data_IF_004990893620
#
_entry.id   IF_004990893620
#
_cell.length_a   1.000
_cell.length_b   1.000
_cell.length_c   1.000
_cell.angle_alpha   90.00
_cell.angle_beta   90.00
_cell.angle_gamma   90.00
#
_symmetry.space_group_name_H-M   'P 1'
#
loop_
_entity.id
_entity.type
_entity.pdbx_description
1 polymer ?
#
# COMPACT_ATOMS: atom_id res chain seq x y z
N UNK A 1 5.02 -5.98 6.38
CA UNK A 1 4.17 -6.91 7.27
C UNK A 1 2.93 -6.36 6.99
N UNK A 2 1.53 -7.50 6.65
CA UNK A 2 0.02 -7.01 6.86
C UNK A 2 0.01 -6.72 8.50
N UNK A 3 -0.97 -5.81 8.27
CA UNK A 3 -0.98 -4.91 9.41
C UNK A 3 -0.12 -3.13 9.34
N UNK A 4 0.85 -3.60 8.72
CA UNK A 4 1.48 -2.73 8.75
C UNK A 4 0.87 -1.04 8.04
N UNK A 5 0.83 0.09 8.49
CA UNK A 5 0.60 1.31 7.71
C UNK A 5 2.22 1.98 7.21
N UNK A 6 1.89 2.37 5.93
CA UNK A 6 3.09 3.07 5.20
C UNK A 6 2.88 4.23 4.53
N UNK A 7 3.93 4.77 4.17
CA UNK A 7 3.59 5.74 3.21
C UNK A 7 4.47 5.50 1.74
N UNK A 8 3.97 5.25 0.55
CA UNK A 8 4.40 4.85 -0.70
C UNK A 8 5.16 6.42 -1.22
N UNK A 9 6.09 5.77 -2.20
CA UNK A 9 6.70 6.88 -2.91
C UNK A 9 6.25 8.19 -3.47
N UNK A 10 5.05 8.11 -3.67
CA UNK A 10 3.90 8.85 -4.17
C UNK A 10 3.81 9.93 -2.78
N UNK A 11 3.36 9.51 -1.59
CA UNK A 11 3.27 10.04 -0.71
C UNK A 11 2.23 9.83 -0.53
N UNK A 12 1.32 8.85 -0.17
CA UNK A 12 0.15 8.28 -0.44
C UNK A 12 0.40 6.76 0.89
N UNK A 13 -0.48 7.17 1.78
CA UNK A 13 -0.76 6.60 3.14
C UNK A 13 -1.86 5.31 2.26
N UNK A 14 -1.24 4.03 3.02
CA UNK A 14 -2.04 2.42 2.95
C UNK A 14 -1.69 1.69 3.89
N UNK A 15 -2.46 0.68 4.04
CA UNK A 15 -1.97 -0.56 4.75
C UNK A 15 -2.15 -1.84 4.37
N UNK A 16 -0.83 -2.30 4.18
CA UNK A 16 -0.62 -3.60 3.54
C UNK A 16 -1.57 -4.67 4.39
N UNK A 17 -2.32 -5.84 3.02
CA UNK A 17 -2.99 -6.13 3.80
C UNK A 17 -2.72 -7.67 3.43
N UNK A 18 -1.86 -7.77 3.23
CA UNK A 18 -0.71 -9.10 2.76
C UNK A 18 0.61 -9.13 3.05
N UNK A 19 1.19 -10.08 3.27
CA UNK A 19 2.18 -10.42 3.44
C UNK A 19 2.91 -10.95 2.63
N UNK A 20 2.45 -11.24 1.64
CA UNK A 20 2.85 -11.63 0.18
C UNK A 20 3.12 -10.45 -0.58
N UNK A 21 4.62 -10.95 -1.71
CA UNK A 21 4.94 -9.56 -2.56
C UNK A 21 4.13 -9.70 -3.71
N UNK A 22 3.66 -9.57 -4.73
CA UNK A 22 2.84 -9.48 -5.66
C UNK A 22 3.70 -8.37 -6.91
N UNK A 23 3.27 -9.31 -8.32
CA UNK A 23 3.40 -8.73 -9.70
C UNK A 23 2.57 -7.52 -9.53
N UNK A 24 2.88 -6.27 -9.71
CA UNK A 24 1.89 -5.53 -9.91
C UNK A 24 2.43 -4.32 -11.39
N UNK A 25 1.18 -3.83 -12.03
CA UNK A 25 1.52 -3.17 -13.09
C UNK A 25 1.49 -1.59 -13.10
N UNK A 26 2.01 -0.91 -12.60
CA UNK A 26 2.00 0.21 -12.15
C UNK A 26 1.50 1.66 -13.24
N UNK A 27 0.57 2.70 -13.16
CA UNK A 27 0.20 3.48 -14.16
C UNK A 27 1.18 3.74 -15.66
N UNK A 28 2.96 4.44 -15.34
CA UNK A 28 3.67 4.18 -15.57
C UNK A 28 4.18 3.12 -17.07
N UNK A 29 3.13 2.12 -16.65
CA UNK A 29 3.74 0.71 -17.44
C UNK A 29 4.35 -0.07 -17.29
N UNK A 30 5.16 0.40 -15.99
CA UNK A 30 6.26 -0.49 -15.29
C UNK A 30 5.75 -1.79 -14.47
N UNK A 31 6.27 -2.63 -14.70
CA UNK A 31 5.68 -4.10 -13.85
C UNK A 31 7.16 -4.32 -13.12
N UNK A 32 6.79 -4.77 -11.92
CA UNK A 32 7.33 -4.85 -10.35
C UNK A 32 6.11 -5.68 -9.77
N UNK A 33 7.55 -6.10 -8.73
CA UNK A 33 7.10 -6.91 -7.43
C UNK A 33 6.85 -5.46 -6.34
N UNK A 34 5.87 -6.04 -5.73
CA UNK A 34 4.98 -4.95 -4.66
C UNK A 34 4.43 -5.43 -4.13
N UNK A 35 4.45 -4.98 -2.62
CA UNK A 35 3.66 -4.89 -1.26
C UNK A 35 2.17 -4.06 -1.50
N UNK A 36 1.13 -4.86 -1.32
CA UNK A 36 -0.34 -4.33 -1.95
C UNK A 36 -1.22 -4.57 -0.76
N UNK A 37 -2.14 -3.97 -0.93
CA UNK A 37 -2.42 -2.93 0.25
C UNK A 37 -4.13 -2.48 0.29
N UNK A 38 -4.74 -1.52 0.61
CA UNK A 38 -5.53 -0.38 0.94
C UNK A 38 -5.35 1.03 0.96
N UNK A 39 -5.60 1.67 0.38
CA UNK A 39 -5.77 3.50 0.74
C UNK A 39 -6.47 3.74 2.17
N UNK A 40 -5.38 4.56 3.13
CA UNK A 40 -6.08 4.68 4.31
C UNK A 40 -6.56 6.24 4.12
N UNK A 41 -6.33 7.50 3.45
CA UNK A 41 -6.80 8.67 2.89
C UNK A 41 -7.78 8.93 1.38
N UNK A 42 -8.26 10.16 1.61
CA UNK A 42 -9.01 10.37 0.52
C UNK A 42 -7.78 11.57 -0.09
N UNK A 43 -7.39 11.27 -1.33
CA UNK A 43 -6.84 12.36 -1.67
C UNK A 43 -6.97 12.51 -3.49
N UNK A 44 -7.58 13.07 -4.14
CA UNK A 44 -7.80 13.57 -5.45
C UNK A 44 -9.15 12.90 -6.05
N UNK A 45 -8.82 11.68 -6.74
CA UNK A 45 -9.22 10.50 -7.46
C UNK A 45 -9.27 9.26 -6.34
N UNK A 46 -8.54 9.27 -5.64
CA UNK A 46 -8.43 8.09 -4.75
C UNK A 46 -9.10 8.43 -3.17
N UNK A 47 -9.88 7.34 -3.04
CA UNK A 47 -10.83 6.96 -1.70
C UNK A 47 -9.93 5.98 -0.67
N UNK A 48 -10.35 6.00 0.83
CA UNK A 48 -10.36 5.12 1.59
C UNK A 48 -10.50 3.79 1.38
N UNK A 49 -10.06 2.96 1.53
CA UNK A 49 -10.41 1.54 1.08
C UNK A 49 -9.79 1.06 -0.32
N UNK A 50 -9.65 2.29 -1.79
CA UNK A 50 -9.27 1.85 -3.24
C UNK A 50 -7.91 1.20 -2.66
N UNK A 51 -7.14 0.17 -3.68
CA UNK A 51 -6.33 -0.28 -3.96
C UNK A 51 -5.30 0.55 -3.65
N UNK A 52 -4.10 -0.51 -3.27
CA UNK A 52 -2.88 0.47 -2.90
C UNK A 52 -1.41 -0.38 -2.91
N UNK A 53 -0.75 -0.05 -3.91
CA UNK A 53 0.80 -1.01 -4.26
C UNK A 53 1.58 -0.17 -3.47
N UNK A 54 2.86 -0.05 -3.25
CA UNK A 54 4.39 0.30 -3.50
C UNK A 54 5.53 -0.61 -3.59
N UNK A 55 6.73 -0.60 -4.01
CA UNK A 55 7.50 -1.75 -4.45
C UNK A 55 8.27 -1.74 -3.22
N UNK A 56 8.74 -0.15 -2.93
CA UNK A 56 9.66 0.37 -1.10
C UNK A 56 8.61 1.30 -0.79
N UNK A 57 7.95 0.69 0.32
CA UNK A 57 7.11 1.44 1.20
C UNK A 57 7.63 2.01 1.98
N UNK A 58 7.91 2.89 2.69
CA UNK A 58 7.95 3.19 4.63
C UNK A 58 6.97 3.12 5.07
N UNK A 59 7.42 2.10 6.04
CA UNK A 59 6.37 1.76 7.48
C UNK A 59 6.10 2.94 8.73
N UNK A 60 5.62 3.38 8.99
CA UNK A 60 5.02 4.94 9.98
C UNK A 60 4.62 3.90 10.93
N UNK A 61 3.90 2.70 11.17
CA UNK A 61 3.33 2.35 12.18
C UNK A 61 2.68 0.51 11.67
N UNK A 62 2.15 0.24 12.99
CA UNK A 62 1.34 -0.72 12.85
C UNK A 62 0.30 -1.23 13.94
N UNK A 63 -0.84 -2.15 13.11
CA UNK A 63 -1.88 -2.53 13.96
C UNK A 63 -1.84 -3.61 14.39
N UNK A 64 -0.87 -3.65 15.86
CA UNK A 64 -0.84 -4.87 16.76
C UNK A 64 -2.35 -4.81 17.02
N UNK A 65 -3.41 -5.55 16.60
CA UNK A 65 -4.86 -6.44 17.35
C UNK A 65 -5.96 -6.16 16.11
N UNK A 66 -5.34 -7.13 15.08
CA UNK A 66 -6.62 -7.62 13.92
C UNK A 66 -6.98 -9.02 14.34
N UNK A 67 -7.30 -9.64 15.41
CA UNK A 67 -7.74 -10.97 15.86
C UNK A 67 -9.01 -11.06 14.78
#
# INVERSE_FOLDING_TARGET
RKGSICICSAGFKGMITSDIVKTVRFPDGIVGLARTGIHLEDKGKIKVGDYWSSKNPTVIGHIDNME
#
